data_IF_834215944584
#
_entry.id   IF_834215944584
#
_cell.length_a   1.000
_cell.length_b   1.000
_cell.length_c   1.000
_cell.angle_alpha   90.00
_cell.angle_beta   90.00
_cell.angle_gamma   90.00
#
_symmetry.space_group_name_H-M   'P 1'
#
loop_
_entity.id
_entity.type
_entity.pdbx_description
1 polymer ?
#
# COMPACT_ATOMS: atom_id res chain seq x y z
N UNK A 1 17.29 -36.40 -33.27
CA UNK A 1 18.15 -35.65 -33.51
C UNK A 1 18.23 -33.97 -32.23
N UNK A 2 19.62 -34.10 -31.79
CA UNK A 2 20.19 -32.68 -31.16
C UNK A 2 18.97 -31.99 -30.74
N UNK A 3 19.01 -32.89 -29.20
CA UNK A 3 18.48 -31.34 -27.54
C UNK A 3 19.50 -30.56 -27.18
N UNK A 4 19.67 -29.44 -27.46
CA UNK A 4 20.71 -28.94 -27.17
C UNK A 4 20.59 -28.57 -25.22
N UNK A 5 21.78 -28.50 -24.38
CA UNK A 5 22.10 -28.24 -23.12
C UNK A 5 22.36 -26.39 -22.91
N UNK A 6 21.79 -25.74 -22.49
CA UNK A 6 22.26 -24.75 -21.62
C UNK A 6 23.12 -24.89 -20.63
N UNK A 7 24.66 -24.38 -21.07
CA UNK A 7 25.64 -24.77 -19.96
C UNK A 7 25.01 -22.99 -18.92
N UNK A 8 24.75 -23.65 -17.45
CA UNK A 8 24.95 -22.36 -16.66
C UNK A 8 26.22 -22.36 -15.80
N UNK A 9 26.70 -20.80 -16.25
CA UNK A 9 28.36 -20.45 -15.78
C UNK A 9 27.77 -19.91 -14.51
N UNK A 10 28.65 -20.36 -13.24
CA UNK A 10 28.43 -19.63 -11.87
C UNK A 10 29.88 -19.21 -11.84
N UNK A 11 29.93 -17.54 -11.41
CA UNK A 11 31.02 -16.74 -11.00
C UNK A 11 31.03 -16.66 -9.59
N UNK A 12 32.40 -16.83 -8.89
CA UNK A 12 32.24 -16.45 -7.50
C UNK A 12 32.52 -15.49 -6.73
N UNK A 13 32.23 -14.82 -5.69
CA UNK A 13 31.49 -13.76 -5.15
C UNK A 13 33.28 -13.57 -4.16
N UNK A 14 34.01 -12.47 -4.36
CA UNK A 14 35.01 -12.53 -3.57
C UNK A 14 34.48 -11.84 -2.19
N UNK A 15 35.12 -11.77 -0.86
CA UNK A 15 35.09 -11.53 0.30
C UNK A 15 36.38 -10.47 0.31
N UNK A 16 35.52 -9.34 0.84
CA UNK A 16 36.66 -8.14 1.63
C UNK A 16 36.96 -8.18 3.19
N UNK A 17 38.00 -8.40 3.76
CA UNK A 17 38.10 -8.88 5.17
C UNK A 17 38.64 -7.70 5.64
N UNK A 18 37.54 -6.54 6.42
CA UNK A 18 38.60 -5.97 7.04
C UNK A 18 39.24 -5.99 8.36
N UNK A 19 40.49 -5.22 8.21
CA UNK A 19 41.69 -5.81 9.36
C UNK A 19 40.91 -5.03 10.90
N UNK A 20 41.02 -5.10 12.17
CA UNK A 20 41.00 -4.82 13.49
C UNK A 20 42.48 -4.16 13.74
N UNK A 21 42.81 -3.35 14.25
CA UNK A 21 44.05 -2.39 14.62
C UNK A 21 43.52 -2.15 16.28
N UNK A 22 44.40 -2.84 17.70
CA UNK A 22 43.90 -2.17 19.11
C UNK A 22 45.30 -1.59 19.01
N UNK A 23 44.52 -0.63 19.91
CA UNK A 23 46.00 0.44 20.68
C UNK A 23 45.67 0.77 21.63
N UNK A 24 45.53 0.29 23.05
CA UNK A 24 45.81 0.72 24.15
C UNK A 24 47.47 1.21 25.08
N UNK A 25 47.02 2.37 25.45
CA UNK A 25 47.51 2.34 26.46
C UNK A 25 47.26 4.35 27.68
N UNK A 26 47.28 3.63 28.89
CA UNK A 26 47.94 4.46 30.01
C UNK A 26 48.03 6.23 29.94
N UNK A 27 46.73 6.29 31.63
CA UNK A 27 47.12 7.41 32.10
C UNK A 27 48.63 7.62 32.73
N UNK A 28 48.43 8.70 33.29
CA UNK A 28 49.13 9.42 34.39
C UNK A 28 48.92 10.68 35.51
N UNK A 29 49.29 10.61 36.36
CA UNK A 29 48.61 11.19 36.98
C UNK A 29 49.21 12.88 37.83
N UNK A 30 48.42 14.20 38.46
CA UNK A 30 48.81 14.98 39.07
C UNK A 30 50.13 15.85 39.38
N UNK A 31 49.78 16.78 40.01
CA UNK A 31 49.16 17.85 40.41
C UNK A 31 49.98 19.07 40.76
N UNK A 32 50.01 20.82 40.49
CA UNK A 32 50.45 21.66 41.23
C UNK A 32 49.09 23.33 41.37
N UNK A 33 48.69 24.05 41.94
CA UNK A 33 48.72 24.84 42.12
C UNK A 33 49.54 26.45 42.00
N UNK A 34 49.25 27.36 42.89
CA UNK A 34 48.37 28.46 42.03
C UNK A 34 49.65 29.79 41.64
N UNK A 35 49.32 30.70 41.31
CA UNK A 35 49.65 32.34 41.33
C UNK A 35 48.46 33.27 40.77
N UNK A 36 48.40 34.32 41.82
CA UNK A 36 47.91 35.40 41.92
C UNK A 36 47.98 36.27 41.03
N UNK A 37 47.00 36.89 40.03
CA UNK A 37 46.99 38.27 40.06
C UNK A 37 46.06 38.94 39.43
N UNK A 38 45.79 40.08 40.14
CA UNK A 38 44.74 41.15 40.25
C UNK A 38 44.85 41.88 38.95
N UNK A 39 43.74 41.98 38.31
CA UNK A 39 43.43 43.23 37.54
C UNK A 39 42.15 43.35 37.65
N UNK A 40 41.80 44.44 38.60
CA UNK A 40 40.07 44.99 38.49
C UNK A 40 39.67 45.82 37.02
N UNK A 41 38.99 44.73 36.70
CA UNK A 41 38.58 45.49 35.29
C UNK A 41 36.18 45.42 35.38
N UNK A 42 36.52 47.20 35.90
CA UNK A 42 35.04 47.54 35.98
C UNK A 42 33.92 46.75 35.22
N UNK A 43 32.50 46.04 35.91
CA UNK A 43 31.93 45.73 34.89
C UNK A 43 30.59 46.79 34.82
N UNK A 44 30.81 47.29 34.00
CA UNK A 44 29.57 48.46 33.70
C UNK A 44 28.27 46.76 33.29
N UNK A 45 26.92 47.32 33.76
CA UNK A 45 25.93 46.15 33.44
C UNK A 45 25.30 45.67 31.95
N UNK A 46 25.88 45.09 31.47
CA UNK A 46 24.99 44.24 30.75
C UNK A 46 23.68 44.27 30.41
N UNK A 47 22.76 45.28 29.56
CA UNK A 47 21.63 45.14 29.20
C UNK A 47 21.14 43.76 29.43
N UNK A 48 20.34 43.05 29.43
CA UNK A 48 19.44 41.90 29.49
C UNK A 48 19.05 42.05 28.27
N UNK A 49 19.29 41.51 27.12
CA UNK A 49 18.57 41.66 25.66
C UNK A 49 17.51 40.61 26.40
N UNK A 50 16.28 40.86 26.76
CA UNK A 50 14.94 40.20 26.74
C UNK A 50 14.89 39.16 25.28
N UNK A 51 15.15 37.92 24.80
CA UNK A 51 15.11 37.30 23.87
C UNK A 51 13.21 37.53 23.22
N UNK A 52 13.29 38.17 22.45
CA UNK A 52 11.98 38.56 21.88
C UNK A 52 11.77 36.95 21.23
N UNK A 53 10.33 36.58 21.81
CA UNK A 53 10.19 35.21 21.60
C UNK A 53 9.81 34.85 19.58
N UNK A 54 10.88 34.01 19.47
CA UNK A 54 10.88 33.18 17.95
C UNK A 54 9.43 33.62 17.47
N UNK A 55 9.27 33.89 16.91
CA UNK A 55 7.70 34.31 16.01
C UNK A 55 7.60 32.82 15.22
N UNK A 56 7.04 32.10 15.62
CA UNK A 56 6.46 30.58 14.70
C UNK A 56 6.46 31.03 13.39
N UNK A 57 7.47 30.80 12.56
CA UNK A 57 7.39 31.07 10.90
C UNK A 57 6.77 30.21 10.84
N UNK A 58 5.46 29.61 10.19
CA UNK A 58 4.56 28.76 9.51
C UNK A 58 5.45 28.71 8.11
N UNK A 59 5.95 28.02 8.31
CA UNK A 59 5.85 27.79 6.83
C UNK A 59 5.11 27.47 6.05
N UNK A 60 4.62 28.81 4.87
CA UNK A 60 3.98 28.02 4.05
C UNK A 60 4.33 27.09 2.46
N UNK A 61 3.73 26.58 2.48
CA UNK A 61 3.36 25.54 0.80
C UNK A 61 3.11 26.37 -0.11
N UNK A 62 3.49 25.90 -1.47
CA UNK A 62 2.58 26.48 -2.68
C UNK A 62 1.00 25.04 -2.67
N UNK A 63 0.59 25.33 -3.82
CA UNK A 63 -0.29 24.04 -4.33
C UNK A 63 0.93 23.81 -5.08
N UNK A 64 0.38 21.77 -5.09
CA UNK A 64 1.22 21.06 -5.41
C UNK A 64 2.74 20.64 -4.99
N UNK A 65 3.16 21.02 -3.73
CA UNK A 65 3.92 20.88 -2.85
C UNK A 65 4.05 19.30 -2.51
N UNK A 66 2.75 19.07 -1.77
CA UNK A 66 2.49 17.75 -1.36
C UNK A 66 2.59 16.62 -2.62
N UNK A 67 2.24 17.14 -3.52
CA UNK A 67 2.15 15.87 -4.77
C UNK A 67 3.83 16.20 -5.47
N UNK A 68 4.37 16.99 -5.36
CA UNK A 68 5.76 16.79 -5.66
C UNK A 68 6.90 15.88 -5.05
N UNK A 69 6.61 16.67 -3.15
CA UNK A 69 7.18 15.52 -2.42
C UNK A 69 7.01 14.05 -2.37
N UNK A 70 5.58 13.95 -2.72
CA UNK A 70 5.20 12.37 -2.61
C UNK A 70 5.63 11.62 -3.80
N UNK A 71 5.54 12.60 -4.90
CA UNK A 71 5.93 12.11 -6.56
C UNK A 71 7.99 11.49 -6.28
N UNK A 72 8.49 12.45 -5.64
CA UNK A 72 10.00 12.53 -5.38
C UNK A 72 9.72 11.60 -4.47
N UNK A 73 9.24 11.02 -3.41
CA UNK A 73 9.58 9.70 -2.96
C UNK A 73 9.94 10.33 -1.03
N UNK A 74 9.89 12.09 -1.10
CA UNK A 74 10.28 12.85 0.01
C UNK A 74 9.94 12.66 0.90
N UNK A 75 9.93 11.38 2.39
CA UNK A 75 9.14 11.28 3.34
C UNK A 75 9.62 12.70 4.26
N UNK A 76 10.45 12.82 4.42
CA UNK A 76 10.57 13.97 5.23
C UNK A 76 9.82 15.72 4.67
N UNK A 77 9.97 15.89 3.79
CA UNK A 77 9.14 17.14 3.02
C UNK A 77 7.67 16.52 3.09
N UNK A 78 6.90 15.64 2.91
CA UNK A 78 5.49 15.34 3.12
C UNK A 78 5.45 15.26 4.73
N UNK A 79 6.12 15.22 5.29
CA UNK A 79 5.92 15.19 7.30
C UNK A 79 6.11 16.98 7.58
N UNK A 80 6.78 17.49 6.51
CA UNK A 80 6.77 19.07 6.78
C UNK A 80 5.42 19.53 6.76
N UNK A 81 5.10 19.53 5.65
CA UNK A 81 4.21 19.87 4.92
C UNK A 81 3.36 19.51 5.65
N UNK A 82 2.79 18.43 5.59
CA UNK A 82 1.35 17.80 6.77
C UNK A 82 1.60 18.33 8.00
N UNK A 83 2.58 18.74 8.50
CA UNK A 83 2.19 19.85 9.60
C UNK A 83 2.27 21.34 9.50
N UNK A 84 2.17 21.26 8.25
CA UNK A 84 1.21 22.95 8.13
C UNK A 84 -0.61 22.95 8.02
N UNK A 85 -1.04 23.59 9.02
CA UNK A 85 -2.39 22.93 9.89
C UNK A 85 -3.48 23.52 8.53
N UNK A 86 -2.83 24.17 7.72
CA UNK A 86 -3.82 24.86 6.71
C UNK A 86 -3.72 24.22 5.12
N UNK A 87 -2.73 22.87 4.61
CA UNK A 87 -2.80 22.30 3.74
C UNK A 87 -3.75 21.55 3.04
N UNK A 88 -3.91 21.70 1.86
CA UNK A 88 -5.07 21.27 1.01
C UNK A 88 -4.40 19.85 1.02
N UNK A 89 -4.59 18.65 1.72
CA UNK A 89 -3.81 17.24 1.61
C UNK A 89 -4.46 16.59 0.21
N UNK A 90 -5.83 16.74 -0.49
CA UNK A 90 -6.47 16.13 -1.56
C UNK A 90 -6.36 17.27 -2.86
N UNK A 91 -5.16 17.79 -2.37
CA UNK A 91 -4.54 18.56 -3.75
C UNK A 91 -4.75 17.27 -4.82
N UNK A 92 -4.70 17.99 -6.50
CA UNK A 92 -4.77 17.18 -7.50
C UNK A 92 -3.57 17.68 -8.69
N UNK A 93 -2.97 16.73 -9.58
CA UNK A 93 -2.56 16.86 -10.76
C UNK A 93 -3.49 16.91 -11.75
N UNK A 94 -2.80 17.52 -12.75
CA UNK A 94 -3.58 17.40 -14.47
C UNK A 94 -4.51 16.07 -14.73
N UNK A 95 -3.91 15.09 -14.10
CA UNK A 95 -4.48 13.17 -13.95
C UNK A 95 -5.54 12.93 -13.14
N UNK A 96 -6.52 14.40 -12.17
CA UNK A 96 -6.70 13.95 -11.04
C UNK A 96 -6.08 12.99 -10.11
N UNK A 97 -5.22 12.80 -10.09
CA UNK A 97 -4.56 12.26 -8.95
C UNK A 97 -4.22 12.99 -7.80
N UNK A 98 -4.57 12.19 -6.11
CA UNK A 98 -4.12 12.94 -5.02
C UNK A 98 -2.67 12.62 -4.71
N UNK A 99 -2.35 12.90 -3.75
CA UNK A 99 -0.84 12.53 -3.40
C UNK A 99 -0.83 11.04 -2.44
N UNK A 100 -2.35 10.96 -1.95
CA UNK A 100 -2.69 9.63 -1.67
C UNK A 100 -2.40 8.22 -2.76
N UNK A 101 -3.35 8.78 -3.77
CA UNK A 101 -3.00 7.94 -5.28
C UNK A 101 -1.97 7.45 -5.44
N UNK A 102 -0.99 8.65 -5.62
CA UNK A 102 0.79 8.84 -6.39
C UNK A 102 1.13 7.82 -5.32
N UNK A 103 1.23 7.85 -4.11
CA UNK A 103 1.96 7.09 -2.86
C UNK A 103 1.75 5.49 -3.55
N UNK A 104 0.20 5.42 -3.55
CA UNK A 104 -0.37 4.29 -3.68
C UNK A 104 -0.28 3.62 -5.00
N UNK A 105 -0.12 3.94 -6.16
CA UNK A 105 0.54 3.71 -7.44
C UNK A 105 2.45 3.66 -7.40
N UNK A 106 2.72 4.00 -6.46
CA UNK A 106 3.95 3.98 -6.26
C UNK A 106 4.59 2.98 -5.19
N UNK A 107 3.80 2.45 -4.73
CA UNK A 107 3.53 1.48 -3.50
C UNK A 107 4.54 1.73 -2.11
N UNK A 108 4.71 3.65 -2.20
CA UNK A 108 5.01 4.35 -0.84
C UNK A 108 4.02 4.38 0.61
N UNK A 109 4.62 2.99 0.99
CA UNK A 109 3.74 2.35 2.24
C UNK A 109 3.66 3.36 3.53
N UNK A 110 4.96 3.94 3.23
CA UNK A 110 5.48 5.33 4.87
C UNK A 110 4.58 6.39 4.35
N UNK A 111 4.68 6.65 3.15
CA UNK A 111 3.77 7.65 2.84
C UNK A 111 2.23 7.91 2.33
N UNK A 112 2.16 6.81 2.23
CA UNK A 112 0.76 6.40 2.25
C UNK A 112 -0.02 6.78 3.84
N UNK A 113 0.85 5.47 4.40
CA UNK A 113 0.05 5.83 6.07
C UNK A 113 -0.01 7.46 6.51
N UNK A 114 1.67 7.92 6.68
CA UNK A 114 1.42 9.53 6.82
C UNK A 114 0.03 10.09 6.30
N UNK A 115 -0.21 10.22 4.96
CA UNK A 115 -1.18 10.74 4.41
C UNK A 115 -2.93 10.59 4.73
N UNK A 116 -2.97 9.33 5.35
CA UNK A 116 -4.14 8.01 5.60
C UNK A 116 -4.20 9.04 7.64
N UNK A 117 -3.28 8.80 7.65
CA UNK A 117 -3.30 9.36 8.84
C UNK A 117 -3.79 10.95 9.01
N UNK A 118 -2.84 11.60 8.08
CA UNK A 118 -3.38 13.34 8.22
C UNK A 118 -4.64 13.17 7.52
N UNK A 119 -5.59 12.23 7.25
CA UNK A 119 -6.80 12.43 6.32
C UNK A 119 -7.53 12.30 5.16
N UNK A 120 -6.17 12.17 4.34
CA UNK A 120 -6.90 11.67 3.46
C UNK A 120 -7.47 10.58 2.43
N UNK A 121 -7.96 11.48 1.26
CA UNK A 121 -9.42 10.82 0.94
C UNK A 121 -9.20 9.66 0.46
N UNK A 122 -9.56 8.65 0.77
CA UNK A 122 -8.96 7.04 0.38
C UNK A 122 -9.72 6.63 -0.84
N UNK A 123 -11.14 7.60 -1.23
CA UNK A 123 -12.20 7.50 -1.87
C UNK A 123 -12.38 8.15 -3.28
N UNK A 124 -11.26 9.35 -3.37
CA UNK A 124 -11.32 10.14 -4.50
C UNK A 124 -10.86 9.29 -5.72
N UNK A 125 -11.55 9.79 -6.89
CA UNK A 125 -10.85 8.98 -7.74
C UNK A 125 -10.28 9.65 -9.07
N UNK A 126 -9.43 9.30 -9.91
CA UNK A 126 -8.68 10.18 -10.90
C UNK A 126 -9.13 9.94 -12.26
N UNK A 127 -8.95 10.51 -12.97
CA UNK A 127 -9.22 10.48 -14.77
C UNK A 127 -9.71 9.40 -14.65
N UNK A 128 -9.13 8.21 -14.60
CA UNK A 128 -9.61 6.72 -14.90
C UNK A 128 -10.46 5.72 -13.86
N UNK A 129 -10.74 6.70 -12.91
CA UNK A 129 -11.68 6.29 -11.72
C UNK A 129 -11.15 5.32 -10.83
N UNK A 130 -9.50 5.53 -10.46
CA UNK A 130 -9.12 4.70 -9.49
C UNK A 130 -8.71 5.57 -8.80
N UNK A 131 -9.59 4.87 -7.09
CA UNK A 131 -9.12 6.02 -6.32
C UNK A 131 -8.17 4.78 -5.48
N UNK A 132 -7.58 5.64 -3.90
CA UNK A 132 -6.51 5.31 -3.25
C UNK A 132 -7.09 3.82 -2.60
N UNK A 133 -8.48 3.34 -2.51
CA UNK A 133 -9.00 2.26 -1.73
C UNK A 133 -8.55 0.94 -3.50
N UNK A 134 -9.55 1.15 -4.29
CA UNK A 134 -9.82 0.89 -5.27
C UNK A 134 -8.42 -0.05 -5.78
N UNK A 135 -7.37 0.68 -6.25
CA UNK A 135 -6.45 0.20 -6.83
C UNK A 135 -5.15 -0.34 -5.53
N UNK A 136 -5.72 -0.19 -4.54
CA UNK A 136 -4.40 -0.81 -3.89
C UNK A 136 -5.40 -2.50 -3.10
N UNK A 137 -6.41 -2.24 -3.37
CA UNK A 137 -7.14 -3.70 -3.81
C UNK A 137 -6.37 -4.27 -5.06
N UNK A 138 -7.12 -3.73 -6.20
CA UNK A 138 -6.87 -4.32 -7.68
C UNK A 138 -5.09 -4.99 -8.30
N UNK A 139 -4.33 -3.98 -7.51
CA UNK A 139 -2.70 -4.01 -7.58
C UNK A 139 -1.70 -5.08 -6.95
N UNK A 140 -2.47 -5.12 -5.37
CA UNK A 140 -2.10 -5.93 -4.81
C UNK A 140 -1.02 -5.22 -3.92
N UNK A 141 -1.05 -3.89 -3.04
CA UNK A 141 -0.47 -2.94 -2.51
C UNK A 141 -1.13 -3.47 -0.92
N UNK A 142 -0.92 -4.73 -0.68
CA UNK A 142 -1.33 -5.54 0.71
C UNK A 142 -1.32 -4.71 1.73
N UNK A 143 0.01 -4.04 2.03
CA UNK A 143 0.38 -3.50 3.20
C UNK A 143 -0.36 -1.67 3.35
N UNK A 144 -0.89 -1.02 2.23
CA UNK A 144 -1.38 -0.21 2.36
C UNK A 144 -2.89 -0.48 2.41
N UNK A 145 -3.47 -1.07 1.84
CA UNK A 145 -4.72 -1.54 1.79
C UNK A 145 -5.09 -2.14 3.23
N UNK A 146 -4.57 -2.48 3.88
CA UNK A 146 -4.65 -3.22 5.23
C UNK A 146 -4.57 -2.22 5.92
N UNK A 147 -3.72 -0.89 5.87
CA UNK A 147 -3.85 0.32 6.71
C UNK A 147 -5.32 1.28 6.51
N UNK A 148 -5.48 0.89 5.19
CA UNK A 148 -6.87 1.77 4.41
C UNK A 148 -8.31 1.25 5.06
N UNK A 149 -7.88 -0.04 5.42
CA UNK A 149 -8.94 -0.65 6.05
C UNK A 149 -9.27 -0.78 7.38
N UNK A 150 -7.90 -0.21 8.41
CA UNK A 150 -7.88 -0.13 9.53
C UNK A 150 -8.11 1.28 9.96
N UNK A 151 -7.67 2.15 9.56
CA UNK A 151 -7.43 3.59 9.60
C UNK A 151 -8.38 4.58 8.72
N UNK A 152 -9.02 4.20 7.92
CA UNK A 152 -10.09 4.75 6.98
C UNK A 152 -11.61 4.34 6.96
N UNK A 153 -12.26 4.41 6.12
CA UNK A 153 -13.67 4.26 5.91
C UNK A 153 -14.08 4.11 4.47
N UNK A 154 -13.46 3.13 4.03
CA UNK A 154 -13.64 3.13 2.04
C UNK A 154 -15.35 3.26 1.85
N UNK A 155 -15.55 3.81 0.88
CA UNK A 155 -16.85 4.00 0.16
C UNK A 155 -17.20 2.62 -0.33
N UNK A 156 -18.15 2.20 -0.24
CA UNK A 156 -18.36 0.66 -0.87
C UNK A 156 -19.60 0.76 -2.23
N UNK A 157 -19.80 1.90 -2.37
CA UNK A 157 -20.79 2.65 -3.58
C UNK A 157 -19.85 2.60 -4.98
N UNK A 158 -18.40 3.55 -4.74
CA UNK A 158 -17.41 4.13 -5.41
C UNK A 158 -17.04 2.74 -6.30
N UNK A 159 -16.91 2.79 -7.09
CA UNK A 159 -16.47 1.66 -8.45
C UNK A 159 -15.42 1.91 -9.33
N UNK A 160 -14.87 1.27 -9.76
CA UNK A 160 -13.22 1.70 -11.03
C UNK A 160 -14.05 1.53 -12.31
N UNK A 161 -13.46 1.66 -13.18
CA UNK A 161 -13.51 1.86 -14.87
C UNK A 161 -14.41 0.99 -15.46
N UNK A 162 -14.49 -0.41 -14.73
CA UNK A 162 -15.25 -1.88 -15.17
C UNK A 162 -16.32 -1.70 -14.27
N UNK A 163 -16.48 -0.66 -13.61
CA UNK A 163 -17.56 -0.42 -12.79
C UNK A 163 -17.51 -1.98 -11.57
N UNK A 164 -16.66 -2.16 -11.26
CA UNK A 164 -16.53 -3.42 -10.37
C UNK A 164 -15.95 -2.88 -8.67
N UNK A 165 -16.04 -3.45 -7.74
CA UNK A 165 -15.57 -2.78 -6.34
C UNK A 165 -13.85 -3.38 -6.41
N UNK A 166 -13.10 -3.50 -5.34
CA UNK A 166 -11.80 -3.75 -4.99
C UNK A 166 -11.53 -5.39 -4.98
N UNK A 167 -12.62 -5.91 -4.69
CA UNK A 167 -12.48 -7.70 -5.03
C UNK A 167 -12.45 -8.24 -5.88
N UNK A 168 -13.24 -8.11 -6.49
CA UNK A 168 -13.28 -8.19 -8.39
C UNK A 168 -11.42 -8.34 -9.16
N UNK A 169 -11.15 -7.13 -9.34
CA UNK A 169 -9.47 -7.11 -9.88
C UNK A 169 -8.74 -7.47 -9.29
N UNK A 170 -8.73 -7.95 -7.45
CA UNK A 170 -7.99 -8.42 -6.46
C UNK A 170 -7.94 -10.14 -7.10
N UNK A 171 -9.18 -10.65 -6.97
CA UNK A 171 -9.43 -11.71 -7.47
C UNK A 171 -8.74 -12.39 -8.75
N UNK A 172 -9.36 -11.42 -10.10
CA UNK A 172 -8.79 -11.60 -11.15
C UNK A 172 -7.07 -11.55 -11.11
N UNK A 173 -6.23 -10.78 -11.02
CA UNK A 173 -5.11 -10.78 -10.68
C UNK A 173 -4.49 -11.73 -9.92
N UNK A 174 -4.70 -12.59 -9.33
CA UNK A 174 -4.11 -13.48 -8.56
C UNK A 174 -3.65 -12.68 -7.09
N UNK A 175 -4.14 -12.04 -6.32
CA UNK A 175 -3.32 -11.22 -5.08
C UNK A 175 -4.04 -11.56 -4.35
N UNK A 176 -4.15 -12.99 -3.79
CA UNK A 176 -4.29 -13.99 -3.09
C UNK A 176 -4.85 -13.50 -1.55
N UNK A 177 -3.80 -12.31 -1.07
CA UNK A 177 -3.41 -12.01 0.07
C UNK A 177 -4.60 -10.48 0.59
N UNK A 178 -4.82 -10.15 -0.55
CA UNK A 178 -5.83 -8.59 -0.66
C UNK A 178 -6.86 -9.57 -0.84
N UNK A 179 -7.50 -10.26 -1.28
CA UNK A 179 -8.96 -11.28 -1.30
C UNK A 179 -9.12 -11.46 0.41
N UNK A 180 -8.15 -12.22 0.97
CA UNK A 180 -8.59 -12.26 2.35
C UNK A 180 -8.51 -11.01 2.77
N UNK A 181 -7.73 -9.80 2.83
CA UNK A 181 -7.87 -8.96 3.95
C UNK A 181 -9.70 -8.01 3.46
N UNK A 182 -10.12 -8.10 2.45
CA UNK A 182 -11.19 -7.51 1.79
C UNK A 182 -12.05 -8.50 2.31
N UNK A 183 -12.44 -9.83 2.29
CA UNK A 183 -13.30 -10.58 2.60
C UNK A 183 -13.38 -10.56 4.35
N UNK A 184 -11.98 -10.17 4.72
CA UNK A 184 -12.24 -9.80 6.29
C UNK A 184 -12.73 -8.83 7.06
N UNK A 185 -12.30 -7.95 6.07
CA UNK A 185 -13.42 -6.67 6.68
C UNK A 185 -14.57 -6.06 6.43
N UNK A 186 -15.12 -7.51 5.68
CA UNK A 186 -17.17 -7.62 6.08
C UNK A 186 -17.77 -6.66 4.84
N UNK A 187 -16.78 -5.35 4.78
CA UNK A 187 -17.75 -4.40 4.17
C UNK A 187 -18.02 -4.60 2.60
N UNK A 188 -17.24 -5.85 1.93
CA UNK A 188 -16.84 -5.94 0.64
C UNK A 188 -18.37 -6.46 -0.08
N UNK A 189 -18.76 -6.28 -0.90
CA UNK A 189 -19.98 -7.08 -1.02
C UNK A 189 -19.31 -8.07 -2.48
N UNK A 190 -19.22 -9.72 -1.73
CA UNK A 190 -18.59 -11.10 -2.29
C UNK A 190 -19.14 -11.16 -3.75
N UNK A 191 -20.53 -10.96 -3.94
CA UNK A 191 -21.26 -11.30 -4.84
C UNK A 191 -21.69 -10.27 -5.48
N UNK A 192 -21.11 -8.77 -5.76
CA UNK A 192 -21.27 -7.75 -6.81
C UNK A 192 -20.85 -8.17 -8.07
N UNK A 193 -21.19 -7.80 -8.78
CA UNK A 193 -21.16 -7.78 -10.48
C UNK A 193 -20.68 -6.71 -10.86
N UNK A 194 -19.51 -6.58 -12.08
CA UNK A 194 -19.10 -5.59 -12.54
C UNK A 194 -19.53 -5.41 -13.75
N UNK A 195 -19.59 -4.21 -14.98
CA UNK A 195 -20.76 -3.98 -16.16
C UNK A 195 -20.76 -4.84 -17.32
N UNK A 196 -20.03 -6.25 -16.93
CA UNK A 196 -20.19 -7.61 -17.75
C UNK A 196 -20.91 -8.30 -17.13
N UNK A 197 -21.24 -8.02 -16.01
CA UNK A 197 -22.27 -9.04 -14.84
C UNK A 197 -20.87 -10.61 -14.24
N UNK A 198 -19.47 -9.87 -14.25
CA UNK A 198 -19.10 -10.88 -13.71
C UNK A 198 -18.46 -10.54 -12.36
N UNK A 199 -18.50 -11.59 -11.14
CA UNK A 199 -18.45 -11.67 -9.91
C UNK A 199 -16.86 -11.82 -9.67
N UNK A 200 -15.87 -11.28 -8.31
CA UNK A 200 -14.67 -11.92 -8.30
C UNK A 200 -14.74 -13.46 -8.42
N UNK A 201 -15.65 -14.21 -8.22
CA UNK A 201 -15.38 -15.83 -8.57
C UNK A 201 -15.26 -15.67 -9.97
N UNK A 202 -16.22 -15.03 -11.03
CA UNK A 202 -16.30 -15.67 -12.29
C UNK A 202 -15.29 -15.57 -12.86
N UNK A 203 -14.34 -13.90 -12.44
CA UNK A 203 -13.23 -13.38 -12.92
C UNK A 203 -11.92 -14.33 -12.50
N UNK A 204 -11.86 -14.77 -11.58
CA UNK A 204 -10.92 -15.83 -10.87
C UNK A 204 -11.20 -17.25 -11.48
N UNK A 205 -11.92 -17.41 -12.29
CA UNK A 205 -12.06 -18.99 -13.07
C UNK A 205 -12.22 -18.77 -14.74
N UNK A 206 -13.06 -17.98 -15.39
CA UNK A 206 -13.26 -17.38 -16.42
C UNK A 206 -12.37 -16.81 -17.17
N UNK A 207 -11.49 -16.03 -16.79
CA UNK A 207 -10.72 -15.18 -17.48
C UNK A 207 -9.10 -15.57 -17.28
N UNK A 208 -9.02 -16.68 -16.09
CA UNK A 208 -7.43 -17.15 -15.70
C UNK A 208 -7.38 -18.41 -16.07
N UNK A 209 -5.83 -18.46 -15.80
CA UNK A 209 -4.90 -20.07 -15.83
C UNK A 209 -5.54 -21.60 -14.88
N UNK A 210 -6.25 -21.11 -13.79
CA UNK A 210 -6.59 -22.25 -13.10
C UNK A 210 -5.44 -22.82 -12.63
N UNK A 211 -4.49 -22.05 -11.94
CA UNK A 211 -3.42 -22.41 -11.71
C UNK A 211 -3.50 -22.13 -10.13
N UNK A 212 -2.40 -22.79 -8.70
CA UNK A 212 -2.38 -22.74 -7.93
C UNK A 212 -3.49 -21.53 -6.94
N UNK A 213 -2.79 -20.69 -7.50
CA UNK A 213 -3.02 -19.36 -7.16
C UNK A 213 -4.42 -18.88 -7.33
N UNK A 214 -5.23 -19.15 -8.09
CA UNK A 214 -6.36 -19.15 -8.46
C UNK A 214 -7.46 -20.44 -7.66
N UNK A 215 -7.03 -21.32 -7.60
CA UNK A 215 -7.85 -22.37 -6.84
C UNK A 215 -7.78 -21.84 -5.16
N UNK A 216 -6.81 -21.53 -4.72
CA UNK A 216 -6.68 -20.96 -3.33
C UNK A 216 -7.71 -19.62 -3.09
N UNK A 217 -7.61 -18.62 -4.26
CA UNK A 217 -8.71 -17.60 -4.53
C UNK A 217 -10.27 -18.06 -4.20
N UNK A 218 -10.64 -19.60 -5.26
CA UNK A 218 -11.85 -19.85 -5.72
C UNK A 218 -12.01 -20.54 -3.96
N UNK A 219 -11.05 -21.19 -3.25
CA UNK A 219 -11.41 -21.77 -2.02
C UNK A 219 -11.76 -20.51 -1.27
N UNK A 220 -11.18 -19.46 -1.30
CA UNK A 220 -10.87 -18.44 -0.15
C UNK A 220 -12.53 -17.76 -0.60
N UNK A 221 -12.88 -17.30 -1.74
CA UNK A 221 -14.07 -16.63 -2.11
C UNK A 221 -15.81 -17.59 -1.44
N UNK A 222 -15.57 -18.70 -1.90
CA UNK A 222 -16.16 -19.52 -1.73
C UNK A 222 -16.31 -19.90 0.22
N UNK A 223 -15.38 -19.88 0.60
CA UNK A 223 -15.36 -20.64 1.82
C UNK A 223 -15.88 -19.00 3.20
N UNK A 224 -15.67 -18.05 2.13
CA UNK A 224 -16.85 -16.79 2.73
C UNK A 224 -18.21 -16.32 2.07
N UNK A 225 -18.45 -17.81 1.50
CA UNK A 225 -20.08 -17.19 1.24
C UNK A 225 -20.09 -17.15 -0.49
N UNK A 226 -19.30 -16.79 -1.08
CA UNK A 226 -19.13 -16.66 -2.62
C UNK A 226 -20.51 -17.16 -3.26
N UNK A 227 -21.76 -16.96 -3.73
CA UNK A 227 -22.59 -17.43 -4.70
C UNK A 227 -22.46 -18.04 -5.83
N UNK A 228 -22.12 -19.32 -5.75
CA UNK A 228 -21.67 -19.99 -7.64
C UNK A 228 -22.42 -19.94 -8.36
N UNK A 229 -23.51 -19.51 -8.39
CA UNK A 229 -24.94 -19.65 -8.91
C UNK A 229 -24.77 -18.46 -9.94
N UNK A 230 -24.32 -17.23 -9.33
CA UNK A 230 -24.08 -16.12 -10.22
C UNK A 230 -24.35 -16.48 -11.80
N UNK A 231 -24.97 -15.49 -13.00
CA UNK A 231 -24.59 -16.09 -14.21
C UNK A 231 -24.11 -14.18 -14.51
N UNK A 232 -23.33 -14.63 -15.25
CA UNK A 232 -22.83 -13.58 -15.88
C UNK A 232 -23.57 -12.52 -17.02
N UNK A 233 -23.83 -11.50 -17.81
CA UNK A 233 -24.29 -11.01 -18.76
C UNK A 233 -24.49 -11.72 -19.66
N UNK A 234 -23.50 -12.75 -19.99
CA UNK A 234 -23.89 -14.04 -21.13
C UNK A 234 -24.51 -15.37 -20.70
N UNK A 235 -25.12 -14.98 -19.07
CA UNK A 235 -25.86 -16.27 -18.91
C UNK A 235 -24.98 -17.77 -17.95
N UNK A 236 -23.31 -16.82 -18.07
CA UNK A 236 -22.39 -18.25 -17.54
C UNK A 236 -22.30 -17.97 -16.35
N UNK A 237 -22.06 -19.55 -15.60
CA UNK A 237 -21.53 -19.36 -14.07
C UNK A 237 -20.33 -19.63 -14.08
N UNK A 238 -19.36 -19.27 -12.83
CA UNK A 238 -18.26 -19.64 -12.53
C UNK A 238 -18.00 -21.00 -12.86
N UNK A 239 -18.82 -22.58 -13.12
CA UNK A 239 -19.06 -23.39 -12.73
C UNK A 239 -18.51 -23.59 -14.51
N UNK A 240 -19.24 -23.43 -15.45
CA UNK A 240 -19.46 -23.40 -16.83
C UNK A 240 -18.23 -23.01 -17.72
N UNK A 241 -17.76 -21.81 -17.10
CA UNK A 241 -16.24 -21.55 -17.32
C UNK A 241 -15.15 -23.00 -16.87
N UNK A 242 -15.70 -23.37 -15.78
CA UNK A 242 -14.54 -24.33 -15.16
C UNK A 242 -14.24 -25.25 -15.82
N UNK A 243 -16.04 -25.78 -16.37
CA UNK A 243 -15.97 -27.11 -17.20
C UNK A 243 -15.49 -26.52 -18.66
N UNK A 244 -15.40 -25.72 -19.04
CA UNK A 244 -15.15 -25.27 -20.60
C UNK A 244 -13.64 -25.03 -20.80
N UNK A 245 -13.13 -24.73 -19.59
CA UNK A 245 -11.36 -24.78 -19.72
C UNK A 245 -10.85 -26.05 -19.05
N UNK A 246 -11.39 -27.07 -18.88
CA UNK A 246 -11.10 -28.26 -18.24
C UNK A 246 -10.35 -27.77 -16.89
N UNK A 247 -10.92 -26.76 -15.93
CA UNK A 247 -10.04 -26.87 -14.34
C UNK A 247 -11.04 -27.47 -13.37
N UNK A 248 -10.27 -28.96 -13.77
CA UNK A 248 -11.32 -30.12 -12.72
C UNK A 248 -11.25 -29.82 -11.29
N UNK A 249 -10.41 -28.86 -10.91
CA UNK A 249 -10.33 -28.91 -9.21
C UNK A 249 -11.24 -27.92 -8.89
N UNK A 250 -11.30 -27.18 -9.74
CA UNK A 250 -12.34 -25.67 -9.26
C UNK A 250 -13.07 -26.34 -9.91
N UNK A 251 -13.56 -26.65 -10.80
CA UNK A 251 -15.21 -27.27 -10.84
C UNK A 251 -15.81 -28.47 -10.06
N UNK A 252 -14.91 -28.76 -9.05
CA UNK A 252 -15.12 -30.00 -7.93
C UNK A 252 -15.37 -28.89 -7.10
N UNK A 253 -14.54 -27.99 -6.51
CA UNK A 253 -14.86 -27.30 -5.43
C UNK A 253 -15.92 -26.24 -5.84
N UNK A 254 -16.65 -25.76 -6.77
CA UNK A 254 -17.61 -25.14 -6.89
C UNK A 254 -18.71 -25.79 -7.09
N UNK A 255 -18.86 -27.38 -7.45
CA UNK A 255 -19.60 -28.39 -7.13
C UNK A 255 -20.20 -28.80 -5.47
N UNK A 256 -19.18 -28.58 -4.74
CA UNK A 256 -18.99 -29.29 -3.26
C UNK A 256 -19.81 -27.86 -2.73
N UNK A 257 -18.78 -26.79 -3.01
CA UNK A 257 -19.88 -25.24 -2.18
C UNK A 257 -21.64 -25.13 -2.66
N UNK A 258 -21.99 -25.42 -3.67
CA UNK A 258 -23.09 -25.99 -4.02
C UNK A 258 -24.08 -26.82 -3.35
N UNK A 259 -23.56 -28.23 -2.35
CA UNK A 259 -24.20 -29.19 -2.43
C UNK A 259 -24.83 -29.08 -0.89
N UNK A 260 -23.67 -27.78 -0.33
CA UNK A 260 -23.75 -27.00 1.09
C UNK A 260 -24.98 -26.32 1.02
N UNK A 261 -25.48 -25.54 -0.18
CA UNK A 261 -26.25 -24.27 -0.14
C UNK A 261 -28.02 -25.06 -0.28
N UNK A 262 -27.99 -26.13 -0.07
CA UNK A 262 -29.65 -26.44 0.11
C UNK A 262 -29.91 -26.01 1.79
N UNK A 263 -30.96 -25.26 1.87
CA UNK A 263 -31.62 -25.12 3.01
C UNK A 263 -32.74 -26.17 3.48
N UNK A 264 -32.87 -26.35 4.43
CA UNK A 264 -33.84 -26.73 5.14
C UNK A 264 -35.05 -26.05 5.45
#
# INVERSE_FOLDING_TARGET
MKKSKLNLIVLPVALLTSVLILGSCKASSTPIKPSKSSVQKRIEPDTIKKSEPEKDIQKTFNPGSLIQAVSEGDIEKTKEILNSSDYQIDEINEKSETPLLIAVHNNQVAIAKLLIDAGANVNQQDTIQDSPYLYAGAEGRTEILSYILTHATPDQTVNNRYGGNALIPAAEKGHLENVKRLLADKRVAIDYQNKFGYTALIEAVGLRDGSQVYQDIVAELLRNGANPNIRDNSGRTALDYANQLGYSNIANMIKAANAWAIPI
#
